data_IF_513668133181
#
_entry.id   IF_513668133181
#
_cell.length_a   1.000
_cell.length_b   1.000
_cell.length_c   1.000
_cell.angle_alpha   90.00
_cell.angle_beta   90.00
_cell.angle_gamma   90.00
#
_symmetry.space_group_name_H-M   'P 1'
#
loop_
_entity.id
_entity.type
_entity.pdbx_description
1 polymer ?
#
# COMPACT_ATOMS: atom_id res chain seq x y z
N UNK A 1 -7.39 33.34 15.04
CA UNK A 1 -7.25 34.38 14.11
C UNK A 1 -7.99 33.74 12.79
N UNK A 2 -9.25 34.55 13.00
CA UNK A 2 -9.67 33.89 11.95
C UNK A 2 -9.75 34.61 10.46
N UNK A 3 -9.57 33.82 9.92
CA UNK A 3 -9.43 33.95 8.37
C UNK A 3 -10.85 34.88 7.77
N UNK A 4 -10.89 35.92 7.31
CA UNK A 4 -12.14 36.63 6.34
C UNK A 4 -11.93 36.54 5.09
N UNK A 5 -12.95 35.87 4.19
CA UNK A 5 -12.66 35.77 2.63
C UNK A 5 -14.02 36.18 2.52
N UNK A 6 -14.33 37.14 1.85
CA UNK A 6 -15.55 37.75 1.00
C UNK A 6 -15.94 37.15 0.23
N UNK A 7 -17.28 36.44 0.91
CA UNK A 7 -18.83 36.23 0.14
C UNK A 7 -18.74 34.43 0.63
N UNK A 8 -19.58 34.83 1.55
CA UNK A 8 -20.60 33.61 1.99
C UNK A 8 -19.95 32.05 1.61
N UNK A 9 -19.57 31.36 2.12
CA UNK A 9 -19.39 30.11 1.98
C UNK A 9 -19.09 30.00 3.82
N UNK A 10 -19.87 28.84 4.31
CA UNK A 10 -19.49 27.89 5.42
C UNK A 10 -18.40 27.76 6.37
N UNK A 11 -17.98 28.50 8.07
CA UNK A 11 -16.96 28.22 8.01
C UNK A 11 -16.37 26.88 8.06
N UNK A 12 -15.34 26.89 7.69
CA UNK A 12 -14.04 25.72 7.78
C UNK A 12 -13.07 26.12 8.79
N UNK A 13 -13.40 25.63 10.13
CA UNK A 13 -13.33 25.09 11.33
C UNK A 13 -11.56 24.99 11.11
N UNK A 14 -10.78 25.96 11.29
CA UNK A 14 -9.15 25.40 11.23
C UNK A 14 -9.01 24.24 12.59
N UNK A 15 -8.94 23.29 12.04
CA UNK A 15 -8.53 22.01 13.00
C UNK A 15 -7.23 22.04 13.49
N UNK A 16 -7.03 22.32 14.77
CA UNK A 16 -5.45 22.42 14.96
C UNK A 16 -4.77 21.00 15.38
N UNK A 17 -3.88 20.53 15.53
CA UNK A 17 -3.43 19.47 16.29
C UNK A 17 -4.02 19.19 17.96
N UNK A 18 -3.79 20.41 19.08
CA UNK A 18 -4.17 20.15 20.11
C UNK A 18 -6.48 20.17 19.52
N UNK A 19 -6.82 20.45 19.00
CA UNK A 19 -8.43 19.75 18.79
C UNK A 19 -8.74 18.44 18.35
N UNK A 20 -7.33 17.75 18.10
CA UNK A 20 -7.64 16.04 17.85
C UNK A 20 -6.97 15.66 19.35
N UNK A 21 -6.44 16.23 20.07
CA UNK A 21 -6.23 15.34 21.23
C UNK A 21 -7.39 16.11 22.45
N UNK A 22 -8.15 16.90 21.85
CA UNK A 22 -9.16 16.92 22.98
C UNK A 22 -10.80 16.00 22.68
N UNK A 23 -10.40 15.96 21.32
CA UNK A 23 -11.30 14.78 21.17
C UNK A 23 -11.28 13.44 21.68
N UNK A 24 -10.22 12.79 21.45
CA UNK A 24 -9.67 11.69 22.26
C UNK A 24 -10.07 11.07 23.92
N UNK A 25 -9.47 12.82 24.29
CA UNK A 25 -10.02 13.01 25.78
C UNK A 25 -11.28 12.77 26.09
N UNK A 26 -12.29 13.42 25.42
CA UNK A 26 -13.80 13.99 25.65
C UNK A 26 -14.99 12.57 25.46
N UNK A 27 -14.16 11.16 24.39
CA UNK A 27 -14.95 10.15 24.32
C UNK A 27 -16.05 10.45 22.76
N UNK A 28 -15.56 11.23 22.55
CA UNK A 28 -17.22 12.17 21.35
C UNK A 28 -16.36 11.21 20.08
N UNK A 29 -16.97 10.56 19.13
CA UNK A 29 -16.91 10.47 18.06
C UNK A 29 -16.93 11.53 17.24
N UNK A 30 -15.73 11.81 16.06
CA UNK A 30 -15.19 12.42 15.58
C UNK A 30 -16.48 12.11 13.77
N UNK A 31 -16.78 13.14 13.34
CA UNK A 31 -17.96 12.97 11.90
C UNK A 31 -16.59 12.36 10.67
N UNK A 32 -17.00 12.42 10.10
CA UNK A 32 -16.24 12.09 8.74
C UNK A 32 -15.37 13.23 8.26
N UNK A 33 -16.36 13.85 8.14
CA UNK A 33 -15.42 15.33 7.74
C UNK A 33 -14.28 16.09 8.55
N UNK A 34 -14.96 15.85 9.98
CA UNK A 34 -13.73 16.14 10.82
C UNK A 34 -13.01 15.16 10.98
N UNK A 35 -12.60 14.15 10.36
CA UNK A 35 -11.42 13.06 10.52
C UNK A 35 -10.73 13.60 9.62
N UNK A 36 -11.35 13.88 8.13
CA UNK A 36 -11.02 14.54 6.65
C UNK A 36 -10.05 15.80 6.72
N UNK A 37 -10.72 16.59 7.80
CA UNK A 37 -10.08 17.61 8.35
C UNK A 37 -8.83 17.72 8.92
N UNK A 38 -8.95 16.53 9.85
CA UNK A 38 -8.19 16.47 10.87
C UNK A 38 -6.43 16.02 9.49
N UNK A 39 -7.05 14.56 9.19
CA UNK A 39 -6.01 14.75 8.33
C UNK A 39 -5.14 15.28 7.29
N UNK A 40 -6.05 16.40 7.15
CA UNK A 40 -5.49 17.53 5.71
C UNK A 40 -4.52 18.44 6.57
N UNK A 41 -4.81 18.67 7.88
CA UNK A 41 -4.28 19.49 8.57
C UNK A 41 -2.53 18.54 8.88
N UNK A 42 -2.80 17.62 9.45
CA UNK A 42 -1.68 16.53 9.54
C UNK A 42 -0.86 16.22 8.04
N UNK A 43 -1.36 16.58 7.00
CA UNK A 43 -0.92 16.65 5.92
C UNK A 43 0.14 17.76 5.48
N UNK A 44 -0.71 19.49 6.11
CA UNK A 44 -0.26 20.74 5.70
C UNK A 44 0.57 20.31 7.01
N UNK A 45 0.89 19.86 7.40
CA UNK A 45 1.83 20.27 8.88
C UNK A 45 2.88 19.44 8.60
N UNK A 46 2.85 18.53 7.36
CA UNK A 46 4.16 17.44 7.40
C UNK A 46 4.82 17.37 5.98
N UNK A 47 6.16 17.29 5.84
CA UNK A 47 7.25 17.58 4.62
C UNK A 47 7.57 16.30 4.67
N UNK A 48 7.91 15.68 5.19
CA UNK A 48 7.88 14.09 4.85
C UNK A 48 7.67 12.82 4.76
N UNK A 49 6.41 12.89 4.11
CA UNK A 49 5.02 11.67 4.27
C UNK A 49 6.02 10.50 3.92
N UNK A 50 5.42 9.41 4.76
CA UNK A 50 5.32 8.31 4.08
C UNK A 50 4.26 7.52 4.23
N UNK A 51 3.80 6.56 2.88
CA UNK A 51 2.36 5.71 2.89
C UNK A 51 3.09 4.48 3.26
N UNK A 52 2.47 3.48 3.62
CA UNK A 52 2.41 1.92 4.22
C UNK A 52 1.22 1.34 3.43
N UNK A 53 0.86 0.52 2.60
CA UNK A 53 -0.13 0.08 2.11
C UNK A 53 -0.54 -1.46 2.16
N UNK A 54 -1.06 -1.99 1.86
CA UNK A 54 -1.16 -3.64 1.49
C UNK A 54 -2.35 -3.98 0.01
N UNK A 55 -2.80 -4.65 0.30
CA UNK A 55 -4.14 -5.25 -0.65
C UNK A 55 -5.35 -4.46 -0.63
N UNK A 56 -5.82 -3.52 0.53
CA UNK A 56 -7.36 -2.81 0.17
C UNK A 56 -6.41 -1.90 -0.54
N UNK A 57 -5.80 -1.03 -0.90
CA UNK A 57 -5.45 0.12 -1.00
C UNK A 57 -5.71 -0.40 -2.78
N UNK A 58 -5.66 -1.68 -3.10
CA UNK A 58 -5.84 -1.68 -4.84
C UNK A 58 -7.49 -2.39 -4.79
N UNK A 59 -8.45 -2.77 -3.44
CA UNK A 59 -9.75 -3.34 -4.07
C UNK A 59 -10.60 -2.47 -4.61
N UNK A 60 -10.30 -0.92 -4.76
CA UNK A 60 -11.06 -0.31 -5.70
C UNK A 60 -10.23 0.13 -6.83
N UNK A 61 -9.56 -1.02 -7.31
CA UNK A 61 -9.35 -1.06 -8.71
C UNK A 61 -9.84 -2.30 -9.38
N UNK A 62 -10.62 -3.05 -8.23
CA UNK A 62 -10.84 -4.14 -9.12
C UNK A 62 -10.14 -5.54 -8.43
N UNK A 63 -9.04 -5.54 -8.00
CA UNK A 63 -7.98 -6.33 -7.30
C UNK A 63 -8.57 -6.93 -5.69
N UNK A 64 -9.21 -7.89 -5.91
CA UNK A 64 -9.59 -8.04 -4.43
C UNK A 64 -8.32 -8.80 -3.60
N UNK A 65 -8.86 -7.79 -2.51
CA UNK A 65 -7.50 -8.14 -1.15
C UNK A 65 -7.49 -9.85 -0.34
N UNK A 66 -6.47 -10.37 0.09
CA UNK A 66 -6.67 -11.95 0.60
C UNK A 66 -7.62 -11.95 1.52
N UNK A 67 -8.01 -11.15 2.50
CA UNK A 67 -8.82 -11.61 3.68
C UNK A 67 -10.05 -11.13 3.98
N UNK A 68 -10.63 -10.28 3.06
CA UNK A 68 -11.99 -10.14 3.40
C UNK A 68 -12.91 -11.07 3.06
N UNK A 69 -13.96 -11.05 3.16
CA UNK A 69 -15.38 -11.70 2.80
C UNK A 69 -15.04 -12.36 1.56
N UNK A 70 -14.55 -11.35 0.35
CA UNK A 70 -14.91 -11.56 -1.03
C UNK A 70 -12.90 -11.82 -1.54
N UNK A 71 -12.12 -11.85 -0.39
CA UNK A 71 -10.84 -12.20 -0.95
C UNK A 71 -10.81 -13.44 -1.11
N UNK A 72 -9.07 -13.36 -1.27
CA UNK A 72 -8.29 -15.03 -1.86
C UNK A 72 -9.08 -16.12 -0.79
N UNK A 73 -8.87 -15.86 0.24
CA UNK A 73 -8.79 -16.65 1.28
C UNK A 73 -10.30 -17.56 1.85
N UNK A 74 -11.28 -16.45 1.20
CA UNK A 74 -12.75 -16.91 1.24
C UNK A 74 -13.33 -17.92 0.54
N UNK A 75 -12.29 -18.19 -0.84
CA UNK A 75 -12.97 -18.84 -1.83
C UNK A 75 -12.47 -20.15 -1.62
N UNK A 76 -13.25 -21.34 -2.13
CA UNK A 76 -12.59 -22.86 -2.21
C UNK A 76 -11.43 -23.05 -2.59
N UNK A 77 -10.78 -23.82 -2.29
CA UNK A 77 -9.19 -24.40 -2.82
C UNK A 77 -9.12 -25.62 -2.25
N UNK A 78 -8.33 -26.34 -3.04
CA UNK A 78 -7.45 -27.61 -3.17
C UNK A 78 -6.64 -27.35 -2.01
N UNK A 79 -5.81 -26.04 -1.63
CA UNK A 79 -5.04 -26.23 -1.09
C UNK A 79 -5.14 -24.29 -0.55
N UNK A 80 -5.11 -24.01 1.15
CA UNK A 80 -4.74 -22.48 1.25
C UNK A 80 -3.96 -21.65 0.43
N UNK A 81 -4.47 -20.46 0.03
CA UNK A 81 -3.77 -19.36 -0.79
C UNK A 81 -2.36 -19.13 -0.10
N UNK A 82 -1.96 -19.32 0.89
CA UNK A 82 -0.42 -19.56 1.60
C UNK A 82 0.32 -20.47 1.24
N UNK A 83 -0.09 -21.68 0.82
CA UNK A 83 0.19 -22.88 0.66
C UNK A 83 0.43 -22.79 -0.92
N UNK A 84 -0.72 -22.18 -1.83
CA UNK A 84 -0.64 -21.64 -2.93
C UNK A 84 0.38 -20.92 -3.50
N UNK A 85 0.93 -19.88 -2.79
CA UNK A 85 1.57 -19.09 -3.24
C UNK A 85 3.31 -19.49 -2.10
N UNK A 86 3.34 -20.71 -1.88
CA UNK A 86 4.75 -20.87 -0.89
C UNK A 86 5.60 -21.18 -2.01
N UNK A 87 7.25 -21.21 -1.44
CA UNK A 87 8.09 -21.49 -2.03
C UNK A 87 8.32 -22.89 -2.24
N UNK A 88 7.73 -23.88 -1.37
CA UNK A 88 7.43 -25.52 -1.19
C UNK A 88 6.26 -25.94 -2.63
N UNK A 89 5.70 -24.82 -2.73
CA UNK A 89 4.49 -25.42 -4.15
C UNK A 89 5.24 -25.01 -5.41
N UNK A 90 5.66 -23.95 -5.08
CA UNK A 90 6.65 -23.78 -6.92
C UNK A 90 7.70 -24.44 -7.18
N UNK A 91 8.62 -24.88 -5.91
CA UNK A 91 9.44 -26.20 -6.36
C UNK A 91 9.24 -27.32 -6.85
N UNK A 92 8.41 -28.05 -5.38
CA UNK A 92 7.51 -29.18 -5.57
C UNK A 92 5.96 -30.10 -6.99
N UNK A 93 5.69 -28.73 -7.14
CA UNK A 93 3.80 -28.65 -7.69
C UNK A 93 3.90 -27.23 -8.39
N UNK A 94 5.12 -27.25 -9.71
CA UNK A 94 5.59 -25.64 -10.21
C UNK A 94 3.88 -25.67 -11.55
N UNK A 95 3.43 -26.95 -11.74
CA UNK A 95 2.44 -26.69 -12.84
C UNK A 95 0.90 -26.17 -12.29
N UNK A 96 0.48 -26.73 -10.62
CA UNK A 96 -0.62 -26.19 -10.00
C UNK A 96 0.15 -24.37 -9.95
N UNK A 97 1.20 -24.36 -9.16
CA UNK A 97 1.50 -22.76 -8.88
C UNK A 97 1.28 -22.31 -9.85
N UNK A 98 1.63 -22.29 -11.31
CA UNK A 98 1.85 -21.17 -12.60
C UNK A 98 0.16 -21.21 -12.93
N UNK A 99 -0.67 -22.25 -12.72
CA UNK A 99 -2.28 -22.36 -12.78
C UNK A 99 -3.03 -21.45 -12.02
N UNK A 100 -2.53 -21.07 -10.72
CA UNK A 100 -2.81 -20.63 -9.72
C UNK A 100 -2.28 -19.11 -9.99
N UNK A 101 -1.37 -19.19 -10.21
CA UNK A 101 -0.62 -17.47 -10.27
C UNK A 101 -1.30 -16.55 -11.58
N UNK A 102 -1.48 -17.34 -12.48
CA UNK A 102 -2.21 -16.99 -13.77
C UNK A 102 -3.31 -16.63 -13.72
N UNK A 103 -4.33 -17.34 -12.74
CA UNK A 103 -5.87 -17.17 -12.72
C UNK A 103 -6.32 -16.07 -12.16
N UNK A 104 -5.17 -16.14 -10.79
CA UNK A 104 -5.80 -15.59 -9.16
C UNK A 104 -4.59 -14.46 -9.49
N UNK A 105 -3.73 -14.25 -9.70
CA UNK A 105 -2.11 -13.38 -9.18
C UNK A 105 -2.30 -12.18 -10.28
N UNK A 106 -2.44 -12.59 -11.81
CA UNK A 106 -2.65 -11.49 -12.17
C UNK A 106 -3.53 -10.35 -13.11
N UNK A 107 -3.49 -9.28 -12.59
CA UNK A 107 -4.80 -8.41 -12.55
C UNK A 107 -4.48 -7.01 -13.39
N UNK A 108 -3.91 -7.34 -14.65
CA UNK A 108 -3.10 -6.34 -15.68
C UNK A 108 -4.02 -5.51 -16.48
N UNK A 109 -5.12 -5.37 -16.16
CA UNK A 109 -6.13 -4.35 -16.57
C UNK A 109 -6.68 -3.60 -15.40
N UNK A 110 -6.19 -3.68 -14.66
CA UNK A 110 -6.65 -2.98 -13.49
C UNK A 110 -5.77 -1.54 -13.58
N UNK A 111 -6.86 -0.94 -12.98
CA UNK A 111 -6.47 0.62 -13.40
C UNK A 111 -5.70 1.53 -11.45
N UNK A 112 -5.30 2.64 -11.91
CA UNK A 112 -4.84 3.51 -10.44
C UNK A 112 -6.14 3.28 -10.45
N UNK A 113 -6.55 3.77 -8.76
CA UNK A 113 -7.46 4.00 -8.00
C UNK A 113 -7.64 5.45 -7.85
N UNK A 114 -8.37 6.18 -6.93
CA UNK A 114 -8.05 7.69 -6.32
C UNK A 114 -7.06 7.79 -5.61
N UNK A 115 -6.54 6.63 -4.74
CA UNK A 115 -5.65 5.93 -3.41
C UNK A 115 -4.16 6.23 -4.22
N UNK A 116 -3.98 5.79 -5.35
CA UNK A 116 -2.83 5.87 -6.00
C UNK A 116 -2.80 6.95 -6.67
N UNK A 117 -3.43 7.75 -7.51
CA UNK A 117 -3.70 9.13 -7.58
C UNK A 117 -3.21 9.93 -6.85
N UNK A 118 -3.86 9.83 -5.83
CA UNK A 118 -3.22 11.24 -4.54
C UNK A 118 -2.15 10.86 -4.16
N UNK A 119 -1.35 9.61 -3.38
CA UNK A 119 -0.26 9.55 -3.18
C UNK A 119 0.94 10.02 -4.63
N UNK A 120 0.73 9.84 -6.00
CA UNK A 120 1.29 10.62 -6.90
C UNK A 120 1.27 11.89 -6.66
N UNK A 121 -0.15 12.62 -6.81
CA UNK A 121 0.32 14.13 -6.83
C UNK A 121 1.04 14.81 -5.32
N UNK A 122 0.99 14.08 -4.34
CA UNK A 122 1.45 14.03 -2.81
C UNK A 122 3.28 14.37 -3.16
N UNK A 123 3.14 13.47 -3.70
CA UNK A 123 4.88 12.95 -4.16
C UNK A 123 5.07 14.33 -4.95
N UNK A 124 4.45 14.34 -6.18
CA UNK A 124 5.26 15.44 -7.54
C UNK A 124 5.13 16.41 -6.26
N UNK A 125 4.35 16.90 -5.61
CA UNK A 125 4.26 18.50 -4.50
C UNK A 125 5.58 18.22 -3.76
N UNK A 126 5.73 16.94 -3.91
CA UNK A 126 7.26 17.09 -2.71
C UNK A 126 7.06 17.08 -1.23
N UNK A 127 5.49 16.43 -0.89
CA UNK A 127 4.87 16.53 0.58
C UNK A 127 5.39 14.56 1.03
N UNK A 128 5.04 13.60 -0.25
CA UNK A 128 5.32 12.58 -0.05
C UNK A 128 6.83 12.44 -0.66
N UNK A 129 7.82 11.61 0.70
CA UNK A 129 8.79 10.87 -0.04
C UNK A 129 8.69 9.58 -0.21
N UNK A 130 7.49 8.86 0.16
CA UNK A 130 8.38 6.90 -0.80
C UNK A 130 6.45 6.64 -0.13
N UNK A 131 6.35 5.77 -1.09
CA UNK A 131 5.26 4.29 -0.95
C UNK A 131 6.06 3.38 -0.42
N UNK A 132 5.55 2.45 0.55
CA UNK A 132 6.10 1.66 0.73
C UNK A 132 4.87 0.44 0.65
N UNK A 133 4.98 -0.75 0.20
CA UNK A 133 4.06 -0.98 -0.77
C UNK A 133 3.96 -2.84 -0.63
N UNK A 134 3.40 -3.16 0.00
CA UNK A 134 2.88 -5.28 -0.09
C UNK A 134 2.32 -5.87 -1.17
N UNK A 135 1.74 -4.68 -2.28
CA UNK A 135 1.26 -5.06 -3.54
C UNK A 135 2.64 -5.48 -4.41
N UNK A 136 1.82 -5.95 -5.27
CA UNK A 136 2.75 -6.65 -6.79
C UNK A 136 2.46 -6.23 -8.07
N UNK A 137 1.11 -5.55 -7.49
CA UNK A 137 0.35 -5.24 -8.63
C UNK A 137 0.77 -3.44 -9.63
N UNK A 138 1.89 -3.14 -9.00
CA UNK A 138 2.48 -2.05 -9.83
C UNK A 138 1.43 -0.26 -10.19
N UNK A 139 0.69 -0.68 -9.63
CA UNK A 139 -0.60 0.41 -9.71
C UNK A 139 0.05 1.63 -9.11
N UNK A 140 0.92 1.93 -8.08
CA UNK A 140 1.43 3.29 -7.44
C UNK A 140 2.31 3.56 -8.63
N UNK A 141 2.97 2.64 -9.35
CA UNK A 141 4.12 3.72 -10.42
C UNK A 141 3.05 3.72 -11.73
N UNK A 142 2.30 2.85 -12.49
CA UNK A 142 1.08 3.76 -13.21
C UNK A 142 0.38 4.77 -12.76
N UNK A 143 0.29 5.45 -11.59
CA UNK A 143 -0.44 6.55 -11.25
C UNK A 143 1.18 7.52 -11.23
N UNK A 144 2.03 6.93 -11.49
CA UNK A 144 3.54 8.02 -11.53
C UNK A 144 3.98 8.09 -10.13
N UNK A 145 3.97 7.33 -8.95
CA UNK A 145 4.63 7.59 -8.15
C UNK A 145 6.05 7.08 -8.78
N UNK A 146 7.12 7.42 -7.83
CA UNK A 146 8.68 7.21 -8.24
C UNK A 146 9.17 6.41 -7.48
N UNK A 147 9.16 6.85 -6.13
CA UNK A 147 9.90 6.02 -4.80
C UNK A 147 8.93 5.60 -4.67
N UNK A 148 8.99 3.57 -4.87
CA UNK A 148 8.26 2.72 -4.66
C UNK A 148 8.81 1.72 -4.09
N UNK A 149 8.61 1.17 -2.68
CA UNK A 149 9.01 0.50 -2.23
C UNK A 149 8.19 -0.96 -1.98
N UNK A 150 8.72 -1.80 -3.08
CA UNK A 150 7.73 -2.73 -3.34
C UNK A 150 8.30 -4.84 -2.60
N UNK A 151 7.80 -3.91 -1.31
CA UNK A 151 8.60 -5.20 -0.42
C UNK A 151 8.04 -6.67 -0.78
N UNK A 152 7.15 -6.63 -1.63
CA UNK A 152 7.01 -8.15 -2.02
C UNK A 152 7.28 -8.40 -3.37
N UNK A 153 7.93 -7.49 -4.08
CA UNK A 153 8.28 -7.44 -5.52
C UNK A 153 7.11 -6.88 -6.28
N UNK A 154 7.25 -7.29 -7.51
CA UNK A 154 6.20 -7.28 -8.48
C UNK A 154 6.01 -8.95 -9.57
N UNK A 155 4.81 -8.67 -10.04
CA UNK A 155 4.45 -9.40 -11.17
C UNK A 155 4.64 -9.08 -12.80
N UNK A 156 4.88 -7.94 -12.51
CA UNK A 156 5.63 -7.28 -13.89
C UNK A 156 7.38 -8.09 -14.22
N UNK A 157 8.07 -7.82 -13.13
CA UNK A 157 9.42 -8.78 -13.20
C UNK A 157 9.47 -10.13 -12.90
N UNK A 158 10.13 -11.03 -13.97
CA UNK A 158 10.50 -12.05 -13.90
C UNK A 158 11.90 -13.18 -14.28
N UNK A 159 11.90 -13.06 -13.44
CA UNK A 159 13.75 -14.12 -13.85
C UNK A 159 13.84 -15.74 -13.81
N UNK A 160 14.68 -15.94 -14.87
CA UNK A 160 15.26 -17.61 -14.89
C UNK A 160 15.60 -17.68 -13.70
N UNK A 161 15.35 -19.16 -13.18
CA UNK A 161 16.25 -19.34 -11.63
C UNK A 161 17.53 -19.94 -12.01
N UNK A 162 17.84 -20.30 -13.41
CA UNK A 162 19.27 -20.96 -13.59
C UNK A 162 19.99 -19.72 -13.99
N UNK A 163 20.00 -18.61 -15.10
CA UNK A 163 20.78 -17.44 -15.49
C UNK A 163 20.32 -16.50 -15.04
N UNK A 164 19.15 -16.11 -14.47
CA UNK A 164 18.65 -14.45 -14.53
C UNK A 164 18.42 -14.18 -15.12
N UNK A 165 18.36 -14.66 -16.46
CA UNK A 165 17.49 -13.81 -17.64
C UNK A 165 15.90 -13.24 -17.37
N UNK A 166 15.41 -11.77 -17.52
CA UNK A 166 14.83 -11.32 -16.96
C UNK A 166 13.63 -11.58 -18.21
N UNK A 167 12.48 -11.67 -17.82
CA UNK A 167 11.34 -11.92 -18.68
C UNK A 167 10.03 -11.01 -17.95
N UNK A 168 9.36 -10.69 -18.95
CA UNK A 168 7.92 -9.99 -18.45
C UNK A 168 6.80 -10.77 -18.33
N UNK A 169 5.92 -9.86 -17.70
CA UNK A 169 4.65 -10.82 -17.28
C UNK A 169 4.42 -11.30 -18.44
N UNK A 170 4.08 -11.13 -19.87
CA UNK A 170 3.33 -10.78 -21.11
C UNK A 170 4.10 -12.56 -21.58
N UNK A 171 5.36 -13.19 -21.68
CA UNK A 171 6.34 -14.23 -21.73
C UNK A 171 5.36 -15.32 -20.46
N UNK A 172 4.84 -14.68 -18.97
CA UNK A 172 4.37 -16.35 -18.36
C UNK A 172 2.83 -16.05 -19.31
N UNK A 173 2.51 -15.50 -19.45
CA UNK A 173 0.73 -15.64 -20.06
C UNK A 173 0.95 -16.07 -21.03
N UNK A 174 1.96 -15.89 -22.04
CA UNK A 174 2.05 -16.68 -23.01
C UNK A 174 2.53 -18.46 -23.44
N UNK A 175 3.30 -18.27 -22.26
CA UNK A 175 3.41 -19.64 -21.79
C UNK A 175 2.67 -20.99 -21.51
N UNK A 176 2.59 -21.76 -22.12
CA UNK A 176 1.33 -22.97 -21.64
C UNK A 176 2.19 -23.69 -20.36
N UNK A 177 1.83 -24.45 -19.53
CA UNK A 177 2.41 -25.11 -18.33
C UNK A 177 3.12 -24.22 -17.55
N UNK A 178 4.48 -24.98 -17.45
CA UNK A 178 5.28 -24.21 -16.86
C UNK A 178 6.16 -23.61 -17.57
N UNK A 179 6.85 -22.25 -17.15
CA UNK A 179 7.31 -21.14 -17.89
C UNK A 179 8.60 -21.54 -17.76
N UNK A 180 9.17 -21.75 -19.53
CA UNK A 180 10.89 -22.17 -19.40
C UNK A 180 11.69 -20.90 -19.83
N UNK A 181 13.14 -20.83 -19.41
CA UNK A 181 14.29 -20.23 -20.34
C UNK A 181 14.58 -20.91 -21.53
N UNK A 182 15.22 -19.85 -22.15
CA UNK A 182 15.90 -20.94 -23.37
C UNK A 182 17.15 -21.79 -22.76
N UNK A 183 17.82 -21.03 -21.49
CA UNK A 183 18.63 -22.35 -20.80
C UNK A 183 18.13 -23.71 -19.96
N UNK A 184 16.84 -23.40 -20.39
CA UNK A 184 15.91 -24.67 -19.83
C UNK A 184 15.78 -24.86 -18.63
N UNK A 185 15.95 -23.69 -17.74
CA UNK A 185 15.82 -23.00 -16.32
C UNK A 185 13.96 -22.75 -16.24
N UNK A 186 13.46 -23.03 -15.28
CA UNK A 186 12.18 -22.18 -14.79
C UNK A 186 12.02 -20.69 -15.10
N UNK A 187 11.54 -20.02 -15.21
CA UNK A 187 11.24 -18.46 -15.18
C UNK A 187 9.74 -18.43 -14.18
N UNK A 188 10.61 -17.92 -12.44
CA UNK A 188 10.01 -17.67 -11.26
C UNK A 188 9.30 -15.93 -11.69
N UNK A 189 8.52 -15.70 -11.08
CA UNK A 189 8.23 -14.69 -11.02
C UNK A 189 9.04 -13.91 -9.72
N UNK A 190 9.38 -12.30 -9.88
CA UNK A 190 9.86 -11.40 -8.60
C UNK A 190 9.19 -11.10 -7.46
N UNK A 191 7.97 -12.22 -7.36
CA UNK A 191 7.43 -11.80 -5.89
C UNK A 191 7.81 -12.83 -5.13
N UNK A 192 7.87 -12.53 -3.84
CA UNK A 192 8.29 -12.87 -2.42
C UNK A 192 7.10 -13.78 -2.01
N UNK A 193 7.08 -15.14 -2.31
CA UNK A 193 6.56 -16.65 -1.91
C UNK A 193 6.50 -16.13 -0.13
N UNK A 194 5.23 -17.07 0.39
CA UNK A 194 5.36 -17.68 1.35
C UNK A 194 6.69 -18.26 1.81
N UNK A 195 7.32 -18.52 2.77
CA UNK A 195 9.29 -19.11 3.20
C UNK A 195 9.88 -18.93 2.78
N UNK A 196 10.10 -17.11 1.64
CA UNK A 196 11.01 -16.83 1.41
C UNK A 196 11.07 -15.53 2.09
N UNK A 197 12.56 -14.91 1.97
CA UNK A 197 13.18 -13.42 2.82
C UNK A 197 12.91 -12.44 1.53
N UNK A 198 12.26 -11.21 2.35
CA UNK A 198 12.12 -9.89 1.81
C UNK A 198 13.50 -9.38 0.89
N UNK A 199 13.82 -9.01 0.07
CA UNK A 199 14.94 -8.30 -0.41
C UNK A 199 15.33 -7.19 0.72
N UNK A 200 17.01 -7.57 1.05
CA UNK A 200 17.27 -6.63 1.61
C UNK A 200 17.24 -5.02 1.51
N UNK A 201 17.93 -4.60 0.44
CA UNK A 201 18.30 -3.50 -0.18
C UNK A 201 16.62 -2.69 -0.22
N UNK A 202 15.49 -3.34 -0.67
CA UNK A 202 14.39 -3.03 -0.66
C UNK A 202 13.55 -2.49 1.04
N UNK A 203 14.01 -3.31 1.80
CA UNK A 203 13.58 -3.73 3.28
C UNK A 203 14.31 -2.19 4.14
N UNK A 204 15.65 -2.08 3.95
CA UNK A 204 16.38 -1.32 4.37
C UNK A 204 16.36 0.12 3.74
N UNK A 205 15.79 0.46 2.46
CA UNK A 205 15.12 2.00 1.96
C UNK A 205 13.94 1.82 2.49
N UNK A 206 12.81 1.07 2.75
CA UNK A 206 11.86 1.04 3.41
C UNK A 206 11.71 1.86 4.48
N UNK A 207 13.07 0.75 5.49
CA UNK A 207 12.93 1.06 7.09
C UNK A 207 13.43 2.43 7.12
N UNK A 208 14.84 3.40 6.23
CA UNK A 208 15.17 4.18 6.28
C UNK A 208 13.95 5.28 6.27
N UNK A 209 13.69 5.47 4.85
CA UNK A 209 12.55 6.44 4.37
C UNK A 209 11.05 6.64 6.21
N UNK A 210 11.10 5.36 6.38
CA UNK A 210 9.88 5.59 7.92
C UNK A 210 10.44 6.37 8.83
N UNK A 211 11.68 5.87 9.36
CA UNK A 211 12.77 6.52 10.09
C UNK A 211 13.02 7.75 9.90
N UNK A 212 12.94 8.54 8.90
CA UNK A 212 13.18 9.54 9.18
C UNK A 212 11.86 10.45 8.58
N UNK A 213 10.57 9.62 8.20
CA UNK A 213 9.58 10.41 7.81
C UNK A 213 8.95 11.46 8.87
N UNK A 214 7.86 12.10 9.20
CA UNK A 214 7.68 12.78 10.27
C UNK A 214 6.50 13.21 10.03
N UNK A 215 5.58 11.94 8.94
CA UNK A 215 4.47 11.16 9.32
C UNK A 215 4.26 10.26 8.40
N UNK A 216 4.02 9.09 9.28
CA UNK A 216 3.18 7.85 8.49
C UNK A 216 1.66 7.67 8.32
N UNK A 217 1.42 7.55 7.03
CA UNK A 217 0.22 6.89 6.43
C UNK A 217 0.23 5.70 6.16
N UNK A 218 -0.96 5.14 7.11
CA UNK A 218 -1.35 3.47 7.02
C UNK A 218 -2.35 3.23 6.25
N UNK A 219 -2.27 2.45 5.33
CA UNK A 219 -3.96 2.38 4.76
C UNK A 219 -4.10 1.05 3.94
N UNK A 220 -5.47 0.72 3.96
CA UNK A 220 -5.42 -0.46 3.20
C UNK A 220 -4.71 -1.59 3.52
N UNK A 221 -4.23 -2.20 4.88
CA UNK A 221 -3.50 -3.18 5.06
C UNK A 221 -4.21 -3.72 6.41
N UNK A 222 -4.17 -5.23 6.59
CA UNK A 222 -4.46 -5.90 7.75
C UNK A 222 -3.52 -5.77 9.14
N UNK A 223 -2.06 -5.44 8.66
CA UNK A 223 -0.71 -5.53 9.50
C UNK A 223 -0.46 -6.92 10.27
N UNK A 224 -0.80 -8.05 9.44
CA UNK A 224 -0.60 -9.36 10.19
C UNK A 224 0.62 -10.14 9.21
N UNK A 225 1.03 -9.68 7.86
CA UNK A 225 2.34 -9.90 7.15
C UNK A 225 3.62 -9.94 7.64
N UNK A 226 4.33 -11.27 8.54
CA UNK A 226 5.73 -10.69 8.83
C UNK A 226 6.68 -11.16 7.48
N UNK A 227 8.04 -10.24 7.25
CA UNK A 227 8.55 -8.89 8.56
C UNK A 227 7.52 -8.07 8.07
N UNK A 228 7.09 -7.67 7.06
CA UNK A 228 6.49 -6.27 6.88
C UNK A 228 6.11 -5.16 7.56
N UNK A 229 5.20 -5.78 7.81
CA UNK A 229 4.27 -5.42 9.14
C UNK A 229 4.88 -4.73 10.10
N UNK A 230 6.44 -5.58 10.61
CA UNK A 230 7.18 -4.70 11.44
C UNK A 230 7.81 -3.82 11.28
N UNK A 231 7.91 -3.34 10.13
CA UNK A 231 8.43 -1.92 9.71
C UNK A 231 7.85 -0.45 10.18
N UNK A 232 6.50 -0.70 10.40
CA UNK A 232 5.88 0.62 11.19
C UNK A 232 6.14 0.83 12.25
N UNK A 233 6.39 -0.32 12.91
CA UNK A 233 6.84 -0.42 14.62
C UNK A 233 8.21 0.77 14.67
N UNK A 234 8.91 1.21 13.85
CA UNK A 234 9.96 2.08 13.48
C UNK A 234 9.85 3.64 13.46
N UNK A 235 8.51 4.06 13.13
CA UNK A 235 8.01 5.52 12.92
C UNK A 235 8.16 5.70 14.00
N UNK A 236 8.76 7.15 14.53
CA UNK A 236 9.02 7.79 15.77
C UNK A 236 8.32 9.19 15.25
N UNK A 237 7.84 9.59 13.67
CA UNK A 237 7.78 10.70 13.60
C UNK A 237 6.64 11.66 14.38
N UNK A 238 5.97 12.94 13.97
CA UNK A 238 4.73 13.51 14.52
C UNK A 238 3.89 13.47 13.76
N UNK A 239 3.43 12.65 13.50
CA UNK A 239 1.82 12.66 12.81
C UNK A 239 1.87 10.68 12.46
N UNK A 240 1.13 10.23 13.11
CA UNK A 240 0.53 8.76 12.59
C UNK A 240 -0.92 8.88 12.29
N UNK A 241 -1.36 8.43 10.63
CA UNK A 241 -2.67 8.47 10.88
C UNK A 241 -2.50 7.18 10.43
N UNK A 242 -3.81 6.31 10.36
CA UNK A 242 -4.53 4.49 10.01
C UNK A 242 -5.61 5.28 9.68
N UNK A 243 -6.19 4.49 7.88
CA UNK A 243 -7.17 4.55 6.82
C UNK A 243 -7.41 3.26 6.60
N UNK A 244 -8.13 2.34 7.00
CA UNK A 244 -8.46 1.29 6.89
C UNK A 244 -10.31 0.63 7.40
N UNK A 245 -10.25 0.09 6.82
CA UNK A 245 -12.04 -0.50 7.02
C UNK A 245 -12.20 -1.45 7.94
N UNK A 246 -11.18 -2.10 8.47
CA UNK A 246 -10.63 -3.13 9.66
C UNK A 246 -9.94 -2.19 10.55
N UNK A 247 -10.23 -2.56 12.11
CA UNK A 247 -8.75 -2.41 12.98
C UNK A 247 -7.86 -2.99 12.52
N UNK A 248 -6.70 -2.80 13.43
CA UNK A 248 -5.21 -3.00 13.06
C UNK A 248 -4.53 -2.17 14.44
N UNK A 249 -3.45 -3.53 14.84
CA UNK A 249 -2.85 -2.81 16.28
C UNK A 249 -1.84 -1.87 16.14
N UNK A 250 -2.22 -1.13 15.00
CA UNK A 250 -1.59 -0.19 15.66
C UNK A 250 -2.32 1.40 15.44
N UNK A 251 -3.74 0.98 15.27
CA UNK A 251 -5.02 2.20 16.17
C UNK A 251 -4.91 2.79 17.23
N UNK A 252 -4.64 1.84 18.42
CA UNK A 252 -3.63 2.25 20.03
C UNK A 252 -3.03 3.09 19.69
N UNK A 253 -1.42 3.26 18.99
CA UNK A 253 -0.62 4.43 18.85
C UNK A 253 -0.97 5.59 17.60
N UNK A 254 -2.11 5.44 17.05
CA UNK A 254 -2.25 6.31 16.19
C UNK A 254 -2.62 7.74 16.52
N UNK A 255 -2.30 8.87 15.94
CA UNK A 255 -3.29 10.10 16.32
C UNK A 255 -4.54 9.91 15.74
N UNK A 256 -4.61 9.52 14.55
CA UNK A 256 -5.87 9.47 13.96
C UNK A 256 -6.01 8.41 13.14
N UNK A 257 -7.51 7.59 13.03
CA UNK A 257 -7.88 6.61 12.42
C UNK A 257 -9.02 6.86 11.96
N UNK A 258 -9.53 5.99 10.56
CA UNK A 258 -10.47 6.72 9.59
C UNK A 258 -10.86 5.33 9.26
N UNK A 259 -11.75 5.19 9.63
CA UNK A 259 -12.37 3.60 9.23
C UNK A 259 -13.28 4.09 7.66
N UNK A 260 -12.61 3.56 6.63
CA UNK A 260 -13.47 3.25 5.84
C UNK A 260 -12.19 3.11 4.41
N UNK A 261 -12.77 3.50 3.07
CA UNK A 261 -11.88 3.44 1.89
C UNK A 261 -11.09 4.10 2.09
N UNK A 262 -9.87 3.70 1.51
CA UNK A 262 -8.52 4.87 1.42
C UNK A 262 -8.76 5.50 0.30
N UNK A 263 -9.02 5.33 -1.09
CA UNK A 263 -9.58 5.97 -2.13
C UNK A 263 -10.48 7.08 -2.05
N UNK A 264 -11.74 6.99 -1.37
CA UNK A 264 -12.50 7.86 -0.73
C UNK A 264 -11.93 8.50 -0.25
N UNK A 265 -11.32 8.47 1.16
CA UNK A 265 -11.00 9.48 1.93
C UNK A 265 -9.55 10.15 1.54
N UNK A 266 -8.44 9.67 1.13
CA UNK A 266 -7.84 10.26 0.57
C UNK A 266 -7.42 11.16 -0.90
N UNK A 267 -8.70 10.92 -1.65
CA UNK A 267 -9.26 12.15 -2.73
C UNK A 267 -9.74 13.26 -2.50
N UNK A 268 -10.25 13.30 -0.99
CA UNK A 268 -10.93 14.27 -0.52
C UNK A 268 -9.63 15.53 0.10
N UNK A 269 -8.66 14.87 0.00
CA UNK A 269 -7.57 15.68 0.59
C UNK A 269 -7.17 16.72 -0.46
N UNK A 270 -6.64 17.95 -0.69
CA UNK A 270 -6.17 18.80 -1.02
C UNK A 270 -4.23 18.94 -1.50
N UNK A 271 -3.40 18.82 -2.32
CA UNK A 271 -2.01 19.50 -1.90
C UNK A 271 -1.94 20.56 -2.56
N UNK A 272 -1.45 21.13 -1.79
CA UNK A 272 -0.77 22.37 -1.51
C UNK A 272 0.48 22.61 -2.23
N UNK A 273 0.82 23.23 -3.35
CA UNK A 273 2.44 23.14 -4.26
C UNK A 273 3.19 23.81 -2.99
N UNK A 274 3.96 22.94 -2.08
CA UNK A 274 5.08 23.45 -1.29
C UNK A 274 5.91 24.48 -2.37
N UNK A 275 5.79 25.56 -1.73
CA UNK A 275 6.05 27.34 -1.70
C UNK A 275 8.11 26.45 -1.91
N UNK A 276 8.32 26.41 -2.84
CA UNK A 276 9.68 26.57 -3.37
C UNK A 276 10.80 27.63 -3.01
N UNK A 277 11.11 27.58 -1.98
CA UNK A 277 12.22 28.11 -0.62
C UNK A 277 13.05 28.48 -1.99
#
# INVERSE_FOLDING_TARGET
MACYWPEGRSYITCFSGKDILQYKKGGMKMTQQQEIAALQAMVDDSRRIVFFGGAGVSTESGIPDFRSVDGLYSQQYTYPPEEMLSHTMFQLHPEEFYRFYRNKMLYLDAKPNAAHRKLAELEAAGKLSAVVTQNIDGLHQAAGSQKVYELHGSVYRNYCTRCGKMYAVQDILRSEGIPKCTCGGIIKPDVVLYEEGLDQEILQGALRAIQEADMLIIGGTSLVVYPANGLVEYFHGKHLAVINKSPTHMDGRADLVIAGSIGEILERIQVSASEKV
#
